data_IF_630140263446
#
_entry.id   IF_630140263446
#
_cell.length_a   1.000
_cell.length_b   1.000
_cell.length_c   1.000
_cell.angle_alpha   90.00
_cell.angle_beta   90.00
_cell.angle_gamma   90.00
#
_symmetry.space_group_name_H-M   'P 1'
#
loop_
_entity.id
_entity.type
_entity.pdbx_description
1 polymer ?
#
# COMPACT_ATOMS: atom_id res chain seq x y z
N UNK A 1 -5.31 12.92 49.70
CA UNK A 1 -4.74 12.28 48.44
C UNK A 1 -5.67 12.13 47.34
N UNK A 2 -6.80 13.51 47.43
CA UNK A 2 -8.02 13.66 46.65
C UNK A 2 -7.20 14.47 45.34
N UNK A 3 -6.76 15.75 45.97
CA UNK A 3 -6.32 16.63 45.09
C UNK A 3 -5.28 16.20 43.55
N UNK A 4 -5.12 15.03 43.40
CA UNK A 4 -4.27 14.78 42.39
C UNK A 4 -5.17 14.05 41.55
N UNK A 5 -6.39 13.12 42.00
CA UNK A 5 -7.38 12.80 41.15
C UNK A 5 -8.19 13.76 40.17
N UNK A 6 -8.66 15.14 41.55
CA UNK A 6 -9.43 16.02 40.93
C UNK A 6 -8.94 16.83 39.82
N UNK A 7 -7.57 16.37 39.82
CA UNK A 7 -6.73 17.57 38.65
C UNK A 7 -6.87 16.93 37.51
N UNK A 8 -6.38 15.17 37.30
CA UNK A 8 -6.39 14.50 36.42
C UNK A 8 -7.83 14.56 36.22
N UNK A 9 -9.10 14.04 36.56
CA UNK A 9 -10.13 14.16 35.99
C UNK A 9 -10.56 15.42 34.74
N UNK A 10 -10.23 16.92 36.17
CA UNK A 10 -10.23 18.06 35.16
C UNK A 10 -9.41 18.04 33.65
N UNK A 11 -7.92 17.95 33.74
CA UNK A 11 -7.49 17.12 32.56
C UNK A 11 -8.30 16.77 31.62
N UNK A 12 -8.22 15.71 32.19
CA UNK A 12 -9.13 14.66 30.80
C UNK A 12 -10.74 15.49 30.74
N UNK A 13 -11.32 16.03 31.35
CA UNK A 13 -12.54 16.39 30.60
C UNK A 13 -12.26 17.58 29.70
N UNK A 14 -11.00 18.52 30.10
CA UNK A 14 -10.59 19.28 29.08
C UNK A 14 -9.94 18.80 27.86
N UNK A 15 -9.47 17.90 27.89
CA UNK A 15 -8.93 17.26 26.80
C UNK A 15 -9.85 16.47 25.53
N UNK A 16 -11.14 16.16 26.54
CA UNK A 16 -12.33 15.71 25.53
C UNK A 16 -13.42 16.85 24.98
N UNK A 17 -13.22 17.94 25.69
CA UNK A 17 -13.58 18.80 25.20
C UNK A 17 -13.10 19.44 23.53
N UNK A 18 -11.66 19.16 23.13
CA UNK A 18 -11.00 19.20 22.07
C UNK A 18 -11.20 18.64 20.57
N UNK A 19 -11.48 17.07 21.37
CA UNK A 19 -12.03 15.90 20.71
C UNK A 19 -13.53 16.39 20.14
N UNK A 20 -14.12 17.10 20.18
CA UNK A 20 -15.60 17.26 20.03
C UNK A 20 -15.47 17.99 18.48
N UNK A 21 -14.63 18.49 18.08
CA UNK A 21 -14.38 19.88 17.14
C UNK A 21 -14.52 19.02 15.50
N UNK A 22 -15.98 18.83 16.01
CA UNK A 22 -16.16 18.63 13.74
C UNK A 22 -16.15 19.54 13.20
N UNK A 23 -14.72 18.86 12.20
CA UNK A 23 -14.48 19.87 11.46
C UNK A 23 -15.29 20.04 10.16
N UNK A 24 -15.60 21.75 9.89
CA UNK A 24 -16.66 21.94 9.02
C UNK A 24 -17.04 21.38 8.20
N UNK A 25 -17.55 20.98 7.16
CA UNK A 25 -17.69 20.65 6.00
C UNK A 25 -16.91 21.53 5.11
N UNK A 26 -15.66 21.26 4.55
CA UNK A 26 -14.97 21.52 3.55
C UNK A 26 -15.83 21.68 2.06
N UNK A 27 -15.63 22.96 1.54
CA UNK A 27 -16.64 23.46 0.50
C UNK A 27 -15.58 22.65 -1.15
N UNK A 28 -16.41 21.69 -1.86
CA UNK A 28 -16.11 20.88 -2.55
C UNK A 28 -15.47 21.91 -3.58
N UNK A 29 -14.99 22.46 -4.36
CA UNK A 29 -14.84 23.17 -5.56
C UNK A 29 -15.25 22.53 -6.56
N UNK A 30 -15.94 21.89 -7.07
CA UNK A 30 -16.66 21.24 -8.55
C UNK A 30 -16.18 22.61 -9.45
N UNK A 31 -14.99 21.77 -10.30
CA UNK A 31 -14.68 22.45 -11.53
C UNK A 31 -15.49 21.92 -12.63
N UNK A 32 -16.62 22.13 -12.73
CA UNK A 32 -17.43 21.96 -14.03
C UNK A 32 -16.59 22.72 -15.07
N UNK A 33 -16.28 21.91 -16.13
CA UNK A 33 -15.77 22.59 -17.72
C UNK A 33 -15.56 21.78 -18.37
N UNK A 34 -16.96 20.85 -19.74
CA UNK A 34 -17.39 21.91 -21.06
C UNK A 34 -16.47 20.59 -21.78
N UNK A 35 -17.04 19.80 -22.50
CA UNK A 35 -16.53 19.33 -23.59
C UNK A 35 -16.83 20.21 -24.80
N UNK A 36 -15.72 19.59 -25.66
CA UNK A 36 -15.91 20.11 -26.95
C UNK A 36 -16.40 18.77 -28.32
N UNK A 37 -17.60 18.75 -28.94
CA UNK A 37 -17.49 17.45 -29.98
C UNK A 37 -16.86 18.68 -31.08
N UNK A 38 -16.05 17.59 -31.41
CA UNK A 38 -15.70 18.34 -33.29
C UNK A 38 -15.41 16.73 -33.75
N UNK A 39 -16.01 16.61 -34.72
CA UNK A 39 -16.41 15.20 -35.79
C UNK A 39 -15.25 15.46 -37.08
N UNK A 40 -15.49 13.91 -37.90
CA UNK A 40 -14.75 13.64 -39.04
C UNK A 40 -13.57 13.00 -38.83
N UNK A 41 -13.42 11.41 -39.95
CA UNK A 41 -14.56 10.87 -40.97
C UNK A 41 -13.86 9.82 -41.47
N UNK A 42 -14.69 9.11 -42.23
CA UNK A 42 -14.51 7.73 -42.61
C UNK A 42 -13.11 7.58 -43.24
N UNK A 43 -12.65 6.10 -43.59
CA UNK A 43 -12.72 5.26 -44.38
C UNK A 43 -12.84 3.57 -44.90
N UNK A 44 -13.66 3.63 -45.29
CA UNK A 44 -13.99 2.09 -45.75
C UNK A 44 -12.82 1.32 -47.10
N UNK A 45 -12.55 0.40 -46.77
CA UNK A 45 -11.91 -0.58 -47.62
C UNK A 45 -12.31 -1.88 -47.59
N UNK A 46 -12.68 -2.40 -48.63
CA UNK A 46 -13.24 -4.19 -48.92
C UNK A 46 -12.68 -4.97 -49.33
N UNK A 47 -12.41 -6.20 -49.06
CA UNK A 47 -11.83 -7.62 -49.70
C UNK A 47 -12.00 -8.49 -48.62
N UNK A 48 -12.43 -9.34 -48.44
CA UNK A 48 -13.43 -10.76 -49.68
C UNK A 48 -12.23 -12.17 -50.30
N UNK A 49 -13.00 -12.86 -49.59
CA UNK A 49 -12.44 -14.15 -50.02
C UNK A 49 -13.90 -15.73 -49.84
N UNK A 50 -14.30 -15.78 -50.72
CA UNK A 50 -15.45 -16.80 -50.80
C UNK A 50 -14.81 -18.45 -51.11
N UNK A 51 -14.58 -18.98 -49.80
CA UNK A 51 -14.26 -20.40 -50.65
C UNK A 51 -15.47 -21.03 -50.01
N UNK A 52 -16.06 -22.59 -51.37
CA UNK A 52 -16.94 -22.84 -50.35
C UNK A 52 -15.80 -24.40 -51.04
N UNK A 53 -16.09 -25.29 -50.03
CA UNK A 53 -15.67 -26.05 -49.81
C UNK A 53 -17.05 -27.52 -49.49
N UNK A 54 -17.10 -28.51 -50.13
CA UNK A 54 -17.57 -29.79 -50.36
C UNK A 54 -17.99 -30.23 -49.12
N UNK A 55 -19.12 -30.88 -48.98
CA UNK A 55 -19.67 -32.07 -48.05
C UNK A 55 -18.94 -32.84 -47.96
N UNK A 56 -18.50 -33.85 -46.64
CA UNK A 56 -18.36 -35.03 -46.39
C UNK A 56 -18.85 -35.90 -45.27
N UNK A 57 -20.23 -36.05 -45.30
CA UNK A 57 -20.38 -36.42 -43.47
C UNK A 57 -19.51 -37.92 -43.50
N UNK A 58 -19.50 -37.95 -41.94
CA UNK A 58 -19.22 -38.97 -41.56
C UNK A 58 -19.73 -38.50 -39.61
N UNK A 59 -20.55 -39.80 -38.79
CA UNK A 59 -20.55 -40.21 -37.86
C UNK A 59 -21.24 -39.34 -36.45
N UNK A 60 -22.11 -39.96 -35.65
CA UNK A 60 -22.66 -38.98 -34.36
C UNK A 60 -21.47 -39.04 -33.68
N UNK A 61 -20.75 -37.75 -33.19
CA UNK A 61 -19.75 -37.46 -32.40
C UNK A 61 -20.39 -37.98 -30.63
N UNK A 62 -19.71 -39.19 -30.16
CA UNK A 62 -19.46 -39.61 -28.50
C UNK A 62 -18.68 -37.98 -27.58
N UNK A 63 -19.59 -37.11 -27.16
CA UNK A 63 -19.32 -36.06 -26.77
C UNK A 63 -17.79 -36.72 -25.93
N UNK A 64 -16.79 -35.99 -25.34
CA UNK A 64 -15.43 -36.52 -24.34
C UNK A 64 -16.35 -35.81 -23.08
N UNK A 65 -16.03 -36.26 -22.15
CA UNK A 65 -16.43 -36.15 -20.57
C UNK A 65 -15.78 -34.91 -20.14
N UNK A 66 -16.42 -34.33 -19.23
CA UNK A 66 -16.46 -32.71 -19.62
C UNK A 66 -15.10 -32.65 -17.90
N UNK A 67 -13.98 -31.87 -18.38
CA UNK A 67 -13.25 -31.62 -17.52
C UNK A 67 -13.73 -30.92 -16.47
N UNK A 68 -13.17 -31.16 -14.79
CA UNK A 68 -13.32 -30.54 -13.66
C UNK A 68 -13.06 -29.29 -13.55
N UNK A 69 -13.83 -28.38 -13.01
CA UNK A 69 -13.85 -27.10 -12.95
C UNK A 69 -12.60 -26.14 -12.29
N UNK A 70 -11.34 -25.72 -12.49
CA UNK A 70 -10.33 -25.46 -12.03
C UNK A 70 -10.62 -24.71 -10.91
N UNK A 71 -9.52 -24.95 -10.02
CA UNK A 71 -9.63 -25.18 -8.54
C UNK A 71 -9.97 -23.12 -8.14
N UNK A 72 -10.92 -22.88 -7.56
CA UNK A 72 -11.37 -21.48 -6.98
C UNK A 72 -9.50 -20.57 -6.54
N UNK A 73 -9.69 -19.35 -6.86
CA UNK A 73 -8.32 -18.49 -6.44
C UNK A 73 -8.22 -18.48 -4.77
N UNK A 74 -7.26 -18.82 -4.06
CA UNK A 74 -7.31 -18.55 -2.76
C UNK A 74 -7.73 -17.09 -2.46
N UNK A 75 -7.84 -16.67 -1.36
CA UNK A 75 -8.22 -15.08 -1.28
C UNK A 75 -6.83 -14.81 -0.57
N UNK A 76 -6.68 -13.70 -1.66
CA UNK A 76 -5.00 -13.09 -0.86
C UNK A 76 -5.35 -12.03 0.29
N UNK A 77 -4.38 -12.73 1.02
CA UNK A 77 -4.67 -12.01 2.38
C UNK A 77 -4.36 -10.30 1.97
N UNK A 78 -5.51 -9.27 2.57
CA UNK A 78 -5.35 -8.16 2.40
C UNK A 78 -4.46 -7.04 2.87
N UNK A 79 -3.42 -6.31 2.16
CA UNK A 79 -2.43 -5.38 2.59
C UNK A 79 -2.89 -5.06 4.34
N UNK A 80 -1.96 -4.85 4.94
CA UNK A 80 -2.67 -4.35 6.17
C UNK A 80 -1.32 -2.31 6.00
N UNK A 81 -2.19 -1.52 6.39
CA UNK A 81 -1.77 -0.40 6.04
C UNK A 81 -1.63 0.78 6.85
N UNK A 82 -0.37 0.66 7.68
CA UNK A 82 -0.06 1.49 8.96
C UNK A 82 0.29 3.09 8.22
N UNK A 83 -0.98 3.80 8.32
CA UNK A 83 -0.51 5.47 7.87
C UNK A 83 0.14 6.20 9.31
N UNK A 84 0.60 7.32 9.44
CA UNK A 84 1.45 7.86 10.13
C UNK A 84 2.80 6.95 10.61
N UNK A 85 3.34 6.58 9.82
CA UNK A 85 4.37 5.20 10.27
C UNK A 85 5.78 6.25 10.64
N UNK A 86 6.36 6.47 11.58
CA UNK A 86 7.37 6.89 12.15
C UNK A 86 8.97 5.95 12.15
N UNK A 87 9.16 6.19 10.92
CA UNK A 87 10.61 5.26 10.26
C UNK A 87 11.68 5.80 11.28
N UNK A 88 12.20 5.01 11.98
CA UNK A 88 13.64 5.08 12.46
C UNK A 88 14.67 5.57 11.62
N UNK A 89 15.25 6.77 11.58
CA UNK A 89 16.25 7.68 10.58
C UNK A 89 17.74 7.80 10.99
N UNK A 90 17.90 8.09 12.36
CA UNK A 90 19.24 8.15 13.33
C UNK A 90 20.40 7.75 12.10
N UNK A 91 20.42 6.43 12.47
CA UNK A 91 21.41 5.73 12.22
C UNK A 91 21.08 4.97 11.22
N UNK A 92 20.81 5.32 10.23
CA UNK A 92 19.79 4.94 8.92
C UNK A 92 19.31 3.72 9.03
N UNK A 93 18.50 3.38 7.75
CA UNK A 93 17.26 2.21 7.64
C UNK A 93 18.00 1.24 7.77
N UNK A 94 18.48 0.67 8.60
CA UNK A 94 18.55 -1.17 7.98
C UNK A 94 17.44 -1.85 8.97
N UNK A 95 16.21 -1.37 9.42
CA UNK A 95 16.14 -2.21 10.18
C UNK A 95 14.28 -1.50 10.56
N UNK A 96 13.16 -2.25 10.47
CA UNK A 96 11.86 -1.75 11.01
C UNK A 96 11.35 -2.58 11.99
N UNK A 97 10.55 -1.96 13.30
CA UNK A 97 9.60 -2.75 14.35
C UNK A 97 8.06 -2.83 13.61
N UNK A 98 7.31 -3.73 13.14
CA UNK A 98 6.50 -3.49 12.75
C UNK A 98 5.24 -4.33 13.82
N UNK A 99 4.57 -3.74 14.58
CA UNK A 99 4.32 -4.41 15.45
C UNK A 99 4.93 -5.27 16.41
N UNK A 100 4.49 -6.21 16.32
CA UNK A 100 5.65 -7.30 17.38
C UNK A 100 6.77 -8.06 16.67
N UNK A 101 6.97 -7.62 15.17
CA UNK A 101 8.16 -8.42 14.48
C UNK A 101 8.43 -7.46 13.85
N UNK A 102 10.65 -7.97 13.53
CA UNK A 102 11.56 -7.01 13.43
C UNK A 102 11.40 -7.29 11.59
N UNK A 103 11.88 -6.11 10.79
CA UNK A 103 11.84 -6.17 9.25
C UNK A 103 13.03 -5.48 9.04
N UNK A 104 14.01 -6.43 8.20
CA UNK A 104 15.11 -5.50 7.48
C UNK A 104 14.99 -5.21 6.59
N UNK A 105 15.64 -4.05 6.28
CA UNK A 105 15.74 -3.47 4.78
C UNK A 105 16.03 -3.95 3.67
N UNK A 106 15.31 -4.40 2.65
CA UNK A 106 16.03 -5.27 1.45
C UNK A 106 17.64 -4.61 0.80
N UNK A 107 17.82 -3.27 1.33
CA UNK A 107 19.01 -2.92 0.69
C UNK A 107 18.92 -1.36 1.98
N UNK A 108 20.08 -1.83 2.91
CA UNK A 108 20.19 -0.45 3.58
C UNK A 108 20.37 0.11 3.39
N UNK A 109 19.81 1.92 3.64
CA UNK A 109 20.35 2.98 3.31
C UNK A 109 20.71 3.61 4.81
N UNK A 110 22.58 3.91 4.94
CA UNK A 110 23.20 4.58 5.92
C UNK A 110 23.62 5.71 4.84
N UNK A 111 23.36 6.71 5.96
CA UNK A 111 23.66 8.07 5.55
C UNK A 111 25.39 7.74 5.80
N UNK A 112 26.21 9.28 5.61
CA UNK A 112 27.45 9.75 6.36
C UNK A 112 28.07 9.52 7.95
N UNK A 113 28.85 8.72 8.07
CA UNK A 113 29.03 8.21 9.43
C UNK A 113 27.89 7.96 10.29
N UNK A 114 27.07 6.51 9.82
CA UNK A 114 25.68 6.40 10.18
C UNK A 114 25.43 6.94 10.73
N UNK A 115 24.53 7.69 9.44
CA UNK A 115 23.75 8.95 9.82
C UNK A 115 22.65 8.79 9.08
N UNK A 116 21.12 9.21 9.52
CA UNK A 116 20.09 9.33 8.34
C UNK A 116 20.70 9.61 7.51
N UNK A 117 20.37 8.56 6.29
CA UNK A 117 20.43 9.47 4.62
C UNK A 117 20.61 10.79 4.02
N UNK A 118 21.18 11.14 3.38
CA UNK A 118 20.62 12.69 2.63
C UNK A 118 19.45 12.55 2.17
N UNK A 119 18.54 13.79 2.43
CA UNK A 119 17.44 13.88 1.69
C UNK A 119 16.27 13.18 3.39
N UNK A 120 16.73 12.53 4.08
CA UNK A 120 15.98 11.80 5.13
C UNK A 120 15.55 13.12 6.15
N UNK A 121 14.29 12.81 6.94
CA UNK A 121 14.45 13.68 8.23
C UNK A 121 15.02 13.01 8.98
N UNK A 122 15.52 13.30 10.40
CA UNK A 122 16.34 12.98 11.46
C UNK A 122 15.52 13.43 12.80
N UNK A 123 14.99 12.05 14.23
CA UNK A 123 15.65 11.58 13.99
C UNK A 123 14.32 9.88 12.88
N UNK A 124 13.32 10.55 13.14
CA UNK A 124 12.46 9.52 12.09
C UNK A 124 11.89 10.68 10.94
N UNK A 125 11.53 9.64 9.92
CA UNK A 125 10.53 10.12 8.75
C UNK A 125 9.30 9.58 9.00
N UNK A 126 8.32 10.27 8.87
CA UNK A 126 7.00 10.25 9.01
C UNK A 126 6.30 9.59 7.32
N UNK A 127 5.64 8.41 7.64
CA UNK A 127 5.37 8.25 6.12
C UNK A 127 4.02 6.80 6.38
N UNK A 128 4.06 6.25 5.43
CA UNK A 128 2.80 5.14 5.54
C UNK A 128 3.85 3.30 5.49
N UNK A 129 3.47 2.95 6.16
CA UNK A 129 4.34 1.54 6.04
C UNK A 129 2.78 0.36 5.75
N UNK A 130 2.83 -0.29 4.50
CA UNK A 130 2.39 -1.34 3.87
C UNK A 130 2.87 -2.53 4.42
N UNK A 131 2.21 -3.52 4.76
CA UNK A 131 2.31 -5.12 4.83
C UNK A 131 1.70 -5.54 3.60
N UNK A 132 2.45 -5.84 2.31
CA UNK A 132 2.18 -6.46 1.40
C UNK A 132 2.12 -7.65 1.47
N UNK A 133 2.93 -8.33 2.61
CA UNK A 133 2.36 -10.06 3.09
C UNK A 133 2.97 -10.37 4.67
N UNK A 134 2.86 -11.26 5.66
CA UNK A 134 3.29 -11.71 6.60
C UNK A 134 4.76 -11.20 6.62
N UNK A 135 5.50 -11.69 5.36
CA UNK A 135 6.94 -11.37 5.31
C UNK A 135 7.57 -10.58 4.79
N UNK A 136 6.93 -9.33 4.74
CA UNK A 136 7.29 -8.05 3.42
C UNK A 136 6.70 -6.98 3.71
N UNK A 137 7.10 -5.71 3.75
CA UNK A 137 6.55 -4.85 4.18
C UNK A 137 7.39 -3.70 3.11
N UNK A 138 6.24 -2.26 2.81
CA UNK A 138 6.73 -0.99 2.04
C UNK A 138 6.53 0.16 2.67
N UNK A 139 7.78 0.83 2.99
CA UNK A 139 7.60 2.15 3.32
C UNK A 139 7.33 3.04 2.32
N UNK A 140 6.79 4.45 2.38
CA UNK A 140 6.52 5.16 1.11
C UNK A 140 6.50 6.86 2.41
N UNK A 141 6.68 7.68 1.40
CA UNK A 141 6.36 8.99 1.95
C UNK A 141 6.03 10.31 0.84
N UNK A 142 5.88 11.47 1.32
CA UNK A 142 5.33 12.62 0.26
C UNK A 142 6.40 12.89 -0.25
N UNK A 143 8.09 12.42 0.09
CA UNK A 143 9.08 13.08 -0.63
C UNK A 143 9.05 12.04 -1.85
N UNK A 144 8.64 11.13 -1.56
CA UNK A 144 8.77 9.88 -3.04
C UNK A 144 9.56 9.18 -2.29
N UNK A 145 10.41 8.47 -0.97
CA UNK A 145 11.45 7.72 -0.87
C UNK A 145 10.42 6.13 -0.77
N UNK A 146 10.87 5.50 -0.91
CA UNK A 146 10.65 3.65 -0.91
C UNK A 146 11.33 3.03 -0.38
N UNK A 147 11.33 2.22 0.69
CA UNK A 147 12.46 1.29 1.42
C UNK A 147 11.30 -0.01 1.04
N UNK A 148 11.68 -1.09 0.74
CA UNK A 148 11.37 -2.35 1.26
C UNK A 148 12.21 -3.18 2.38
N UNK A 149 11.44 -3.33 2.86
CA UNK A 149 11.32 -4.54 4.11
C UNK A 149 10.78 -6.25 3.94
N UNK A 150 12.16 -7.07 4.42
CA UNK A 150 11.53 -8.45 4.73
C UNK A 150 11.77 -8.81 6.20
N UNK A 151 10.89 -9.64 6.58
CA UNK A 151 10.79 -10.20 7.90
C UNK A 151 11.59 -10.52 8.28
N UNK A 152 12.74 -10.46 9.45
CA UNK A 152 14.06 -11.30 10.41
C UNK A 152 13.40 -12.38 11.06
N UNK A 153 13.46 -13.23 10.08
CA UNK A 153 12.34 -14.98 11.46
C UNK A 153 13.32 -15.00 12.74
N UNK A 154 12.50 -14.95 13.65
CA UNK A 154 12.82 -15.33 15.09
C UNK A 154 13.68 -14.12 15.41
N UNK A 155 14.02 -12.84 14.93
CA UNK A 155 14.30 -11.82 15.64
C UNK A 155 13.12 -11.29 16.83
N UNK A 156 14.02 -11.15 17.92
CA UNK A 156 13.77 -10.52 19.50
C UNK A 156 13.86 -8.94 19.60
N UNK A 157 14.89 -8.65 19.28
CA UNK A 157 15.51 -7.56 19.32
C UNK A 157 15.89 -6.96 17.62
N UNK A 158 16.60 -5.31 17.89
CA UNK A 158 17.11 -4.51 16.89
C UNK A 158 18.31 -5.69 16.33
N UNK A 159 18.85 -5.60 15.50
CA UNK A 159 20.51 -5.88 14.61
C UNK A 159 21.14 -4.92 15.52
N UNK A 160 21.21 -3.43 15.31
CA UNK A 160 22.43 -2.13 15.45
C UNK A 160 21.37 -1.51 16.66
N UNK A 161 21.41 -0.96 17.53
CA UNK A 161 20.81 -0.06 18.24
C UNK A 161 22.09 1.41 17.64
N UNK A 162 21.72 2.38 17.65
CA UNK A 162 22.62 3.41 17.84
C UNK A 162 23.80 3.54 19.02
N UNK A 163 24.74 3.32 18.76
CA UNK A 163 26.03 3.59 20.14
C UNK A 163 26.61 4.98 19.71
#
# INVERSE_FOLDING_TARGET
MTDVEDRLRRAFHAFADTVDVTPAPVPVSRRRLAAPLVAAAATVLVAGAIAVVVATRPGPATAPPASPPPPAPSPSPSAVVLPDFALLTHCGVDEAKIGDRFYEAETPLIGPARSSPPGWDNPYQHGTMTLTSPAAAVFRDALGHEVRFRVRPGATEFKHLCD
#
